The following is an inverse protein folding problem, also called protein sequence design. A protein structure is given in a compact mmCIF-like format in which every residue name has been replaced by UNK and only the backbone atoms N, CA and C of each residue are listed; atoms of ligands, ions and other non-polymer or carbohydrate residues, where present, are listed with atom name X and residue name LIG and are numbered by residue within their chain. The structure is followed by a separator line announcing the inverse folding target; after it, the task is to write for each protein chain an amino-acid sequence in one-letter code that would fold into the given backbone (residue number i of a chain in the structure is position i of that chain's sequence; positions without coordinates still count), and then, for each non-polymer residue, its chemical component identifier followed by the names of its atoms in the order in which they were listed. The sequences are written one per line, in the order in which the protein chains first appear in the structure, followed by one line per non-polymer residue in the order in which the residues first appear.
data_IF_928504648737
#
_entry.id   IF_928504648737
#
_cell.length_a   1.000
_cell.length_b   1.000
_cell.length_c   1.000
_cell.angle_alpha   90.00
_cell.angle_beta   90.00
_cell.angle_gamma   90.00
#
_symmetry.space_group_name_H-M   'P 1'
#
loop_
_entity.id
_entity.type
_entity.pdbx_description
1 polymer ?
#
# COMPACT_ATOMS: atom_id res chain seq x y z
N UNK A 1 20.55 -13.27 -8.08
CA UNK A 1 20.20 -12.74 -7.40
C UNK A 1 18.26 -12.50 -6.86
N UNK A 2 18.09 -12.63 -5.89
CA UNK A 2 16.37 -12.25 -6.11
C UNK A 2 16.33 -11.06 -5.94
N UNK A 3 14.98 -10.53 -6.31
CA UNK A 3 14.41 -9.59 -6.41
C UNK A 3 13.73 -9.13 -4.60
N UNK A 4 14.14 -7.74 -4.91
CA UNK A 4 13.65 -7.13 -3.43
C UNK A 4 12.29 -6.44 -3.75
N UNK A 5 11.02 -6.79 -3.10
CA UNK A 5 9.77 -6.43 -2.98
C UNK A 5 9.47 -5.42 -1.71
N UNK A 6 9.39 -4.02 -1.82
CA UNK A 6 8.84 -3.79 -0.28
C UNK A 6 7.65 -3.24 -0.59
N UNK A 7 7.08 -3.78 0.48
CA UNK A 7 5.44 -3.61 0.42
C UNK A 7 4.80 -2.34 2.12
N UNK A 8 5.28 -1.04 1.86
CA UNK A 8 5.24 -0.21 2.28
C UNK A 8 3.70 0.10 2.73
N UNK A 9 3.15 0.08 3.51
CA UNK A 9 1.62 0.67 3.99
C UNK A 9 1.36 0.51 5.82
N UNK A 10 0.41 0.43 5.78
CA UNK A 10 -0.72 0.96 7.52
C UNK A 10 -0.69 -0.47 7.45
N UNK A 11 -1.88 -0.26 8.23
CA UNK A 11 -2.59 -1.41 8.63
C UNK A 11 -3.00 -2.39 7.61
N UNK A 12 -3.51 -1.89 6.99
CA UNK A 12 -3.65 -3.09 5.19
C UNK A 12 -2.96 -4.19 4.86
N UNK A 13 -1.47 -3.55 4.97
CA UNK A 13 0.02 -3.69 4.69
C UNK A 13 -0.01 -4.71 5.68
N UNK A 14 0.14 -4.07 6.95
CA UNK A 14 0.42 -4.62 8.29
C UNK A 14 -0.39 -6.45 8.06
N UNK A 15 -1.81 -6.33 7.77
CA UNK A 15 -2.22 -7.29 7.95
C UNK A 15 -3.20 -7.11 9.66
N UNK A 16 -3.35 -5.59 9.68
CA UNK A 16 -4.41 -5.40 11.08
C UNK A 16 -5.58 -6.59 11.00
N UNK A 17 -6.03 -7.40 12.31
CA UNK A 17 -7.05 -8.05 11.99
C UNK A 17 -7.03 -9.41 12.15
N UNK A 18 -5.97 -9.89 10.94
CA UNK A 18 -5.76 -11.49 10.52
C UNK A 18 -5.29 -12.28 11.91
N UNK A 19 -5.55 -13.28 11.78
CA UNK A 19 -4.57 -14.33 13.19
C UNK A 19 -3.46 -14.51 12.93
N UNK A 20 -2.91 -14.48 11.99
CA UNK A 20 -1.68 -14.49 11.37
C UNK A 20 -1.18 -14.01 10.38
N UNK A 21 -0.89 -12.20 10.56
CA UNK A 21 -0.55 -11.88 9.52
C UNK A 21 0.70 -12.13 8.56
N UNK A 22 1.85 -13.02 9.53
CA UNK A 22 2.94 -13.43 9.46
C UNK A 22 2.19 -14.28 7.95
N UNK A 23 1.73 -14.95 7.69
CA UNK A 23 0.93 -15.53 6.51
C UNK A 23 0.09 -15.39 6.28
N UNK A 24 -0.89 -14.90 6.28
CA UNK A 24 -2.20 -14.51 5.98
C UNK A 24 -2.69 -12.46 5.24
N UNK A 25 -1.34 -11.82 5.72
CA UNK A 25 -1.38 -10.86 5.14
C UNK A 25 -0.54 -10.58 3.46
N UNK A 26 -1.15 -9.64 2.86
CA UNK A 26 -1.09 -9.52 1.08
C UNK A 26 0.32 -9.92 1.18
N UNK A 27 1.45 -8.73 1.75
CA UNK A 27 3.27 -9.19 1.24
C UNK A 27 3.27 -11.18 2.00
N UNK A 28 2.76 -11.41 2.72
CA UNK A 28 2.94 -12.81 3.33
C UNK A 28 2.52 -13.45 1.69
N UNK A 29 1.30 -13.81 1.51
CA UNK A 29 0.64 -14.32 0.68
C UNK A 29 1.49 -14.13 -0.99
N UNK A 30 1.94 -12.65 -1.42
CA UNK A 30 2.73 -12.54 -2.57
C UNK A 30 3.49 -12.93 -2.48
N UNK A 31 4.71 -13.21 -1.70
CA UNK A 31 5.51 -13.68 -1.41
C UNK A 31 5.69 -15.56 -1.90
N UNK A 32 5.03 -15.99 -1.12
CA UNK A 32 4.42 -17.35 -1.45
C UNK A 32 3.67 -17.67 -3.22
N UNK A 33 3.68 -16.49 -3.32
CA UNK A 33 3.18 -16.38 -5.31
C UNK A 33 4.15 -16.48 -5.92
N UNK A 34 4.78 -15.41 -5.66
CA UNK A 34 5.85 -15.03 -6.43
C UNK A 34 7.43 -16.13 -6.31
N UNK A 35 6.98 -16.64 -5.18
CA UNK A 35 8.06 -17.95 -5.49
C UNK A 35 9.36 -17.86 -4.54
N UNK A 36 10.96 -18.24 -4.71
CA UNK A 36 12.11 -17.97 -4.46
C UNK A 36 13.02 -16.65 -5.43
N UNK A 37 12.40 -16.53 -6.84
CA UNK A 37 13.10 -15.51 -7.36
C UNK A 37 12.78 -13.86 -6.74
N UNK A 38 12.18 -14.41 -5.77
CA UNK A 38 11.68 -12.40 -4.94
C UNK A 38 11.88 -12.96 -3.28
N UNK A 39 12.08 -11.77 -2.94
CA UNK A 39 12.38 -11.74 -0.76
C UNK A 39 11.43 -10.27 -1.36
N UNK A 40 9.95 -10.86 -0.98
CA UNK A 40 8.75 -9.77 -0.16
C UNK A 40 9.14 -9.38 1.35
N UNK A 41 9.14 -8.07 1.41
CA UNK A 41 9.19 -7.49 2.99
C UNK A 41 7.68 -7.22 3.13
N UNK A 42 7.15 -7.00 4.58
CA UNK A 42 6.45 -6.41 5.13
C UNK A 42 6.52 -5.41 5.85
N UNK A 43 6.41 -3.98 5.02
CA UNK A 43 6.69 -2.93 6.14
C UNK A 43 5.50 -2.11 6.26
N UNK A 44 4.53 -2.89 6.61
CA UNK A 44 3.28 -2.05 7.04
C UNK A 44 3.45 -1.62 8.43
N UNK A 45 2.32 -0.36 8.89
CA UNK A 45 2.96 -0.10 10.65
C UNK A 45 1.36 0.63 10.83
N UNK A 46 0.61 0.21 11.25
CA UNK A 46 -0.72 0.43 11.57
C UNK A 46 -0.61 1.47 12.45
N UNK A 47 -1.94 2.47 11.82
CA UNK A 47 -1.94 3.42 11.86
C UNK A 47 -1.08 4.78 11.44
N UNK A 48 -0.42 3.88 10.07
CA UNK A 48 0.43 4.98 9.53
C UNK A 48 -0.20 6.10 8.66
N UNK A 49 -0.14 7.26 8.11
CA UNK A 49 -0.72 7.76 7.34
C UNK A 49 0.44 8.70 6.53
N UNK A 50 -0.02 9.09 5.41
CA UNK A 50 0.82 9.93 4.51
C UNK A 50 1.71 11.09 4.89
N UNK A 51 1.01 11.77 5.66
CA UNK A 51 0.89 13.43 6.02
C UNK A 51 1.88 13.29 6.96
N UNK A 52 2.86 14.24 7.17
CA UNK A 52 3.71 14.45 8.34
C UNK A 52 3.13 15.56 9.68
N UNK A 53 2.08 16.14 9.50
CA UNK A 53 1.31 17.04 10.32
C UNK A 53 0.60 15.94 11.14
N UNK A 54 0.18 14.72 10.79
CA UNK A 54 -0.24 13.54 11.72
C UNK A 54 0.22 12.72 12.90
N UNK A 55 -0.34 11.77 14.04
CA UNK A 55 0.23 11.33 14.85
C UNK A 55 1.07 10.62 14.47
N UNK A 56 1.36 10.17 13.47
CA UNK A 56 2.32 8.75 13.06
C UNK A 56 2.63 8.93 11.37
N UNK A 57 3.41 9.78 10.62
CA UNK A 57 3.42 9.61 9.93
C UNK A 57 4.47 8.67 8.95
N UNK A 58 4.22 8.32 8.47
CA UNK A 58 4.70 6.46 7.43
C UNK A 58 6.37 6.79 7.60
N UNK A 59 6.68 8.00 7.22
CA UNK A 59 8.05 8.03 7.14
C UNK A 59 9.22 8.26 8.15
N UNK A 60 8.31 8.57 9.37
CA UNK A 60 8.98 8.92 10.61
C UNK A 60 8.51 7.33 11.57
N UNK A 61 8.27 6.31 10.90
CA UNK A 61 8.02 5.14 11.82
C UNK A 61 9.16 4.43 11.25
N UNK A 62 9.58 3.01 12.46
CA UNK A 62 10.44 2.21 12.33
C UNK A 62 10.53 1.28 11.42
N UNK A 63 9.82 1.06 9.90
CA UNK A 63 8.93 0.35 9.65
C UNK A 63 9.72 1.29 8.07
N UNK A 64 9.31 2.44 8.18
CA UNK A 64 9.30 3.22 7.03
C UNK A 64 11.27 3.65 6.87
N UNK A 65 11.54 4.09 8.06
CA UNK A 65 13.38 4.30 7.82
C UNK A 65 13.81 2.77 7.47
N UNK A 66 13.49 1.44 8.15
CA UNK A 66 14.05 0.27 8.07
C UNK A 66 13.78 -0.29 6.31
N UNK A 67 12.50 0.50 5.62
CA UNK A 67 12.34 -0.10 4.57
C UNK A 67 13.29 0.82 3.56
N UNK A 68 13.67 1.64 3.94
CA UNK A 68 14.57 2.52 3.28
C UNK A 68 15.93 1.84 3.03
N UNK A 69 16.71 1.61 4.35
CA UNK A 69 17.91 0.75 4.66
C UNK A 69 17.74 -0.54 3.71
N UNK A 70 16.92 -0.93 3.35
CA UNK A 70 16.27 -2.94 2.99
C UNK A 70 17.45 -2.39 1.14
N UNK A 71 17.15 -0.96 1.19
CA UNK A 71 17.09 -0.50 -0.13
C UNK A 71 16.52 -1.79 -1.56
N UNK A 72 15.32 -1.78 -1.42
CA UNK A 72 14.74 -2.51 -2.05
C UNK A 72 14.35 -2.21 -4.01
N UNK A 73 14.07 -3.59 -4.61
CA UNK A 73 14.31 -3.41 -6.32
C UNK A 73 13.09 -2.78 -6.88
N UNK A 74 11.87 -3.05 -6.14
CA UNK A 74 10.34 -3.09 -6.00
C UNK A 74 9.96 -2.41 -4.75
N UNK A 75 9.34 -0.78 -5.21
CA UNK A 75 8.09 -0.60 -4.11
C UNK A 75 6.95 -0.73 -4.19
N UNK A 76 6.41 -1.36 -3.46
CA UNK A 76 4.75 -1.00 -3.47
C UNK A 76 3.90 -0.37 -2.33
N UNK A 77 3.39 0.96 -2.66
CA UNK A 77 2.87 1.94 -1.63
C UNK A 77 1.68 1.99 -2.16
N UNK A 78 0.84 1.36 -0.24
CA UNK A 78 -0.44 1.44 -0.26
C UNK A 78 -0.75 2.12 0.83
N UNK A 79 -0.69 3.42 1.25
CA UNK A 79 -1.36 4.50 1.90
C UNK A 79 -2.22 5.39 1.57
N UNK A 80 -2.84 6.11 2.66
CA UNK A 80 -3.95 7.18 2.55
C UNK A 80 -5.05 6.70 3.34
N UNK A 81 -5.40 5.54 3.96
CA UNK A 81 -6.40 5.29 4.40
C UNK A 81 -6.73 5.74 6.04
N UNK A 82 -5.70 6.34 6.56
CA UNK A 82 -5.39 6.90 8.08
C UNK A 82 -5.82 8.64 7.54
N UNK A 83 -5.32 8.59 6.47
CA UNK A 83 -5.48 10.38 5.91
C UNK A 83 -7.19 10.73 6.04
N UNK A 84 -7.87 9.53 5.79
CA UNK A 84 -9.56 9.79 5.48
C UNK A 84 -9.79 10.13 6.73
N UNK A 85 -9.27 11.31 7.63
CA UNK A 85 -9.77 11.63 8.88
C UNK A 85 -10.87 12.62 8.52
N UNK A 86 -12.11 12.34 8.89
CA UNK A 86 -12.95 14.11 8.75
C UNK A 86 -12.07 15.13 9.55
N UNK A 87 -11.41 14.98 10.35
CA UNK A 87 -11.28 16.44 11.29
C UNK A 87 -10.09 17.30 10.95
N UNK A 88 -8.80 16.83 9.62
CA UNK A 88 -7.49 16.96 9.48
C UNK A 88 -7.51 16.48 8.04
N UNK A 89 -8.50 16.02 6.92
CA UNK A 89 -8.21 15.96 5.61
C UNK A 89 -7.63 17.32 5.00
N UNK A 90 -6.43 17.35 4.52
CA UNK A 90 -6.23 18.16 3.42
C UNK A 90 -5.41 18.11 2.67
N UNK A 91 -5.70 18.19 1.16
CA UNK A 91 -5.70 17.63 -0.25
C UNK A 91 -4.03 18.48 -0.48
N UNK A 92 -3.56 19.25 0.00
CA UNK A 92 -2.38 20.09 -0.72
C UNK A 92 -1.58 19.25 0.20
N UNK A 93 -1.48 19.53 1.10
CA UNK A 93 -0.87 18.78 2.11
C UNK A 93 -0.37 17.02 1.94
N UNK A 94 -1.72 16.62 1.72
CA UNK A 94 -1.34 14.49 1.50
C UNK A 94 -0.56 14.87 0.10
N UNK A 95 -1.07 15.57 -0.56
CA UNK A 95 -0.47 15.65 -1.99
C UNK A 95 1.16 15.66 -2.07
N UNK A 96 1.69 17.00 -1.45
CA UNK A 96 3.13 17.33 -0.88
C UNK A 96 3.91 16.12 -0.24
N UNK A 97 3.24 15.82 0.60
CA UNK A 97 3.87 14.73 1.50
C UNK A 97 3.90 13.12 0.85
N UNK A 98 3.16 12.74 0.20
CA UNK A 98 3.17 11.71 -0.61
C UNK A 98 3.97 11.53 -1.58
N UNK A 99 4.39 12.84 -2.30
CA UNK A 99 5.62 13.29 -3.09
C UNK A 99 6.93 13.36 -2.72
N UNK A 100 6.86 13.55 -1.48
CA UNK A 100 7.98 13.64 -0.91
C UNK A 100 8.47 11.95 -0.35
N UNK A 101 7.69 11.70 0.20
CA UNK A 101 7.59 9.70 0.35
C UNK A 101 8.59 9.15 -0.68
N UNK A 102 7.43 9.38 -1.92
CA UNK A 102 8.04 8.79 -2.87
C UNK A 102 9.47 9.04 -3.66
N UNK A 103 9.75 10.27 -3.19
CA UNK A 103 11.32 11.01 -3.63
C UNK A 103 12.15 10.19 -2.85
N UNK A 104 12.07 10.04 -1.65
CA UNK A 104 13.02 9.36 -0.82
C UNK A 104 13.21 7.80 -1.20
N UNK A 105 12.18 7.12 -1.74
CA UNK A 105 12.53 5.67 -2.37
C UNK A 105 13.06 5.84 -3.55
N UNK A 106 12.88 6.85 -4.36
CA UNK A 106 13.29 7.28 -6.01
C UNK A 106 14.79 7.37 -6.10
N UNK A 107 15.58 8.11 -4.72
CA UNK A 107 16.57 8.53 -4.90
C UNK A 107 17.60 7.35 -4.17
N UNK A 108 16.94 6.64 -3.58
CA UNK A 108 18.03 4.98 -3.53
C UNK A 108 18.43 4.21 -4.75
N UNK A 109 19.98 4.11 -3.92
CA UNK A 109 20.92 3.44 -4.77
C UNK A 109 20.38 2.29 -5.89
N UNK A 110 19.44 1.42 -5.41
CA UNK A 110 18.99 0.98 -6.17
C UNK A 110 17.59 1.20 -7.05
N UNK A 111 17.57 2.70 -7.71
CA UNK A 111 16.24 2.74 -8.14
C UNK A 111 15.38 2.37 -8.30
N UNK A 112 14.50 2.13 -7.66
CA UNK A 112 13.72 0.89 -7.42
C UNK A 112 12.67 1.26 -8.61
N UNK A 113 11.71 0.26 -8.89
CA UNK A 113 10.44 0.43 -9.53
C UNK A 113 9.41 0.69 -8.61
N UNK A 114 8.61 1.60 -8.60
CA UNK A 114 7.40 2.53 -7.32
C UNK A 114 6.48 1.93 -8.38
N UNK A 115 5.60 1.02 -7.75
CA UNK A 115 4.67 1.03 -7.90
C UNK A 115 3.27 1.61 -6.90
N UNK A 116 2.57 2.78 -7.39
CA UNK A 116 1.41 3.18 -6.03
C UNK A 116 -0.14 2.18 -5.95
N UNK A 117 -0.56 2.05 -5.01
CA UNK A 117 -2.07 0.93 -4.77
C UNK A 117 -2.82 1.83 -3.89
N UNK A 118 -3.90 2.26 -4.67
CA UNK A 118 -4.74 2.99 -4.69
C UNK A 118 -5.85 2.29 -3.76
N UNK A 119 -6.07 2.21 -2.00
CA UNK A 119 -6.50 1.79 -1.37
C UNK A 119 -8.13 0.73 -1.46
N UNK A 120 -8.26 -0.40 -1.27
CA UNK A 120 -9.63 -0.50 -1.29
C UNK A 120 -10.72 0.37 -0.51
N UNK A 121 -12.06 0.16 -1.11
CA UNK A 121 -13.18 0.98 -0.43
C UNK A 121 -13.03 1.00 1.07
N UNK A 122 -13.69 1.99 1.76
CA UNK A 122 -13.94 1.80 3.22
C UNK A 122 -16.05 1.50 3.05
N UNK A 123 -15.96 1.20 4.18
CA UNK A 123 -17.65 0.56 4.49
C UNK A 123 -18.11 0.81 5.86
N UNK A 124 -19.07 1.62 5.79
CA UNK A 124 -19.97 2.02 6.90
C UNK A 124 -20.74 0.29 7.29
N UNK A 125 -20.28 0.36 8.84
CA UNK A 125 -20.91 -1.17 9.19
C UNK A 125 -21.53 -0.88 10.28
N UNK A 126 -23.08 -1.53 10.45
CA UNK A 126 -23.55 -0.42 11.44
C UNK A 126 -23.97 0.77 11.53
N UNK A 127 -23.53 1.76 10.73
CA UNK A 127 -23.56 3.15 10.61
C UNK A 127 -22.30 4.17 10.89
N UNK A 128 -21.24 3.52 10.93
CA UNK A 128 -19.54 3.93 11.50
C UNK A 128 -19.04 2.54 10.92
N UNK A 129 -17.49 3.97 10.80
CA UNK A 129 -16.28 2.84 10.42
C UNK A 129 -15.42 3.09 11.20
N UNK A 130 -14.43 1.89 11.50
CA UNK A 130 -13.10 1.78 11.90
C UNK A 130 -12.26 3.21 12.49
N UNK A 131 -12.42 3.87 13.78
CA UNK A 131 -12.00 5.15 14.00
C UNK A 131 -12.77 6.22 13.49
N UNK A 132 -14.14 6.08 12.99
CA UNK A 132 -14.80 6.95 12.68
C UNK A 132 -13.89 7.69 10.76
N UNK A 133 -13.23 6.87 10.53
CA UNK A 133 -12.59 7.62 9.15
C UNK A 133 -13.71 7.51 7.49
N UNK A 134 -13.46 8.51 7.21
CA UNK A 134 -14.73 8.78 6.21
C UNK A 134 -14.26 7.92 5.13
N UNK A 135 -15.33 6.75 4.40
CA UNK A 135 -15.41 6.47 3.09
C UNK A 135 -15.40 7.78 1.70
N UNK A 136 -16.13 9.16 2.31
CA UNK A 136 -16.40 10.16 1.25
C UNK A 136 -14.98 10.61 0.76
N UNK A 137 -14.48 11.21 1.78
CA UNK A 137 -13.09 11.66 2.05
C UNK A 137 -11.92 10.35 1.05
N UNK A 138 -12.14 9.07 1.29
CA UNK A 138 -11.57 8.08 0.53
C UNK A 138 -11.62 8.07 -0.96
N UNK A 139 -12.90 8.02 -1.02
CA UNK A 139 -13.68 7.84 -2.59
C UNK A 139 -12.99 9.33 -3.24
N UNK A 140 -13.57 10.53 -2.41
CA UNK A 140 -14.19 11.71 -3.24
C UNK A 140 -12.37 12.67 -3.08
N UNK A 141 -11.37 12.48 -2.13
CA UNK A 141 -10.34 13.29 -2.45
C UNK A 141 -8.93 12.18 -2.06
N UNK A 142 -8.65 10.94 -0.95
CA UNK A 142 -7.72 10.52 -1.48
C UNK A 142 -7.08 9.92 -2.72
N UNK A 143 -8.12 9.11 -3.20
CA UNK A 143 -8.41 8.11 -4.40
C UNK A 143 -7.60 8.83 -6.08
N UNK A 144 -8.44 10.26 -5.85
CA UNK A 144 -8.29 11.27 -6.88
C UNK A 144 -6.77 11.49 -6.76
N UNK A 145 -6.66 12.10 -5.55
CA UNK A 145 -5.01 12.37 -5.59
C UNK A 145 -4.20 11.69 -5.69
N UNK A 146 -4.13 10.32 -5.34
CA UNK A 146 -2.97 8.88 -5.47
C UNK A 146 -3.19 8.55 -7.24
N UNK A 147 -4.51 8.83 -7.59
CA UNK A 147 -4.47 9.25 -9.10
C UNK A 147 -3.86 10.34 -10.06
N UNK A 148 -3.79 11.62 -9.34
CA UNK A 148 -2.90 12.31 -10.03
C UNK A 148 -1.43 12.67 -9.40
N UNK A 149 -1.43 11.79 -8.43
CA UNK A 149 0.37 11.70 -8.23
C UNK A 149 0.70 10.47 -8.82
N UNK A 150 0.39 9.41 -9.53
CA UNK A 150 0.81 8.16 -10.01
C UNK A 150 0.87 8.79 -11.49
N UNK A 151 -0.21 9.83 -11.96
CA UNK A 151 0.34 10.39 -13.46
C UNK A 151 0.74 11.07 -13.63
N UNK A 152 1.00 12.49 -12.62
CA UNK A 152 1.74 13.78 -12.52
C UNK A 152 3.47 13.21 -12.66
N UNK A 153 3.73 12.11 -11.67
CA UNK A 153 5.26 11.32 -11.61
C UNK A 153 5.32 10.32 -12.47
N UNK A 154 4.83 10.11 -13.36
CA UNK A 154 4.84 8.71 -14.27
C UNK A 154 5.14 7.51 -13.51
N UNK A 155 4.24 7.17 -12.43
CA UNK A 155 4.23 5.75 -11.92
C UNK A 155 3.01 5.12 -12.36
N UNK A 156 3.21 3.71 -11.96
CA UNK A 156 2.36 2.78 -12.47
C UNK A 156 1.29 2.94 -10.96
N UNK A 157 0.41 2.47 -11.38
CA UNK A 157 -1.24 2.55 -10.26
C UNK A 157 -1.55 1.08 -10.75
N UNK A 158 -1.96 0.60 -9.28
CA UNK A 158 -2.69 -0.22 -8.96
C UNK A 158 -4.12 0.62 -8.42
N UNK A 159 -5.42 0.13 -8.88
CA UNK A 159 -6.86 0.98 -8.15
C UNK A 159 -7.40 -0.35 -7.65
N UNK A 160 -7.48 -0.75 -6.28
CA UNK A 160 -8.44 -1.76 -5.66
C UNK A 160 -9.70 -1.48 -5.30
N UNK A 161 -10.45 -0.32 -5.91
CA UNK A 161 -11.50 0.32 -5.38
C UNK A 161 -12.69 -0.90 -5.27
N UNK A 162 -12.72 -1.64 -6.51
CA UNK A 162 -13.84 -2.44 -7.11
C UNK A 162 -13.39 -4.07 -6.77
N UNK A 163 -12.06 -4.01 -5.96
CA UNK A 163 -11.88 -5.49 -5.46
C UNK A 163 -12.82 -6.27 -4.93
N UNK A 164 -12.71 -4.91 -3.48
CA UNK A 164 -14.18 -6.11 -2.63
C UNK A 164 -15.02 -4.81 -2.86
N UNK A 165 -16.21 -5.37 -2.91
CA UNK A 165 -17.40 -4.98 -3.77
C UNK A 165 -18.42 -4.75 -1.75
N UNK A 166 -17.98 -5.60 -1.45
CA UNK A 166 -18.98 -5.91 0.04
C UNK A 166 -18.54 -5.78 1.50
N UNK A 167 -18.89 -5.40 1.97
CA UNK A 167 -18.65 -5.07 3.53
C UNK A 167 -18.11 -6.23 4.38
N UNK A 168 -19.47 -7.10 4.03
CA UNK A 168 -18.57 -9.08 4.47
C UNK A 168 -16.54 -9.13 4.18
N UNK A 169 -16.41 -8.20 3.41
CA UNK A 169 -14.89 -8.38 3.52
C UNK A 169 -14.10 -7.76 4.62
N UNK A 170 -14.95 -6.97 5.07
CA UNK A 170 -13.97 -5.97 6.04
C UNK A 170 -14.69 -5.59 7.19
N UNK A 171 -15.37 -6.55 8.15
CA UNK A 171 -16.18 -6.68 9.44
C UNK A 171 -16.44 -5.23 10.44
N UNK A 172 -15.04 -4.49 9.97
CA UNK A 172 -15.04 -3.20 10.91
C UNK A 172 -14.87 -2.09 9.72
N UNK A 173 -15.35 -2.24 8.39
CA UNK A 173 -15.08 -1.60 7.40
C UNK A 173 -14.38 -1.16 6.58
N UNK A 174 -13.27 -1.35 7.35
CA UNK A 174 -11.74 -0.84 6.64
C UNK A 174 -10.94 -2.20 6.67
N UNK A 175 -10.62 -3.20 7.63
CA UNK A 175 -9.33 -4.07 7.72
C UNK A 175 -10.21 -5.52 6.87
N UNK A 176 -9.62 -5.44 5.43
CA UNK A 176 -9.85 -6.78 4.92
C UNK A 176 -9.67 -8.36 5.74
N UNK A 177 -10.47 -9.16 5.69
CA UNK A 177 -10.38 -10.44 5.77
C UNK A 177 -9.41 -11.23 5.59
N UNK A 178 -9.02 -12.38 5.91
CA UNK A 178 -8.51 -13.22 4.67
C UNK A 178 -8.41 -13.84 3.32
N UNK A 179 -9.65 -13.73 3.08
CA UNK A 179 -10.25 -13.96 1.95
C UNK A 179 -10.28 -12.39 1.25
N UNK A 180 -10.41 -11.53 1.79
CA UNK A 180 -10.38 -10.16 0.92
C UNK A 180 -8.36 -10.01 1.06
N UNK A 181 -7.46 -10.31 1.91
CA UNK A 181 -6.42 -10.03 1.68
C UNK A 181 -5.62 -11.07 0.39
N UNK A 182 -6.39 -12.50 0.24
CA UNK A 182 -5.89 -12.84 -0.69
C UNK A 182 -6.06 -12.64 -2.33
N UNK A 183 -7.44 -11.73 -2.22
CA UNK A 183 -8.03 -11.18 -3.52
C UNK A 183 -6.60 -9.73 -3.69
N UNK A 184 -6.30 -8.95 -2.81
CA UNK A 184 -5.71 -7.69 -2.68
C UNK A 184 -4.25 -8.61 -3.34
N UNK A 185 -3.74 -9.86 -2.65
CA UNK A 185 -2.36 -10.74 -3.15
C UNK A 185 -2.36 -10.90 -4.56
N UNK A 186 -3.46 -11.57 -4.94
CA UNK A 186 -3.83 -11.63 -6.62
C UNK A 186 -3.74 -10.60 -7.47
N UNK A 187 -4.31 -9.11 -7.24
CA UNK A 187 -4.44 -8.34 -8.08
C UNK A 187 -3.21 -7.50 -8.05
N UNK A 188 -2.07 -8.03 -6.95
CA UNK A 188 -0.90 -7.30 -6.85
C UNK A 188 0.29 -8.27 -7.97
N UNK A 189 0.14 -9.54 -7.80
CA UNK A 189 0.83 -10.62 -8.00
C UNK A 189 1.05 -10.64 -10.13
N UNK A 190 0.20 -10.04 -11.01
CA UNK A 190 -0.25 -9.85 -11.84
C UNK A 190 0.83 -8.73 -12.31
N UNK A 191 1.19 -7.33 -11.31
CA UNK A 191 1.86 -6.52 -11.90
C UNK A 191 3.43 -6.72 -11.81
N UNK A 192 3.37 -7.15 -10.96
CA UNK A 192 4.97 -7.94 -10.43
C UNK A 192 5.71 -9.22 -10.83
N UNK A 193 4.95 -10.25 -11.52
CA UNK A 193 5.56 -10.95 -11.97
C UNK A 193 6.22 -10.55 -13.47
N UNK A 194 5.91 -9.84 -14.05
CA UNK A 194 6.34 -8.74 -15.62
C UNK A 194 8.03 -8.91 -15.11
N UNK A 195 8.47 -8.27 -13.68
CA UNK A 195 9.72 -8.24 -14.00
C UNK A 195 10.68 -9.38 -13.87
N UNK A 196 10.21 -10.70 -13.65
CA UNK A 196 11.04 -12.01 -13.74
C UNK A 196 11.21 -12.15 -15.62
N UNK A 197 10.33 -12.06 -16.33
CA UNK A 197 10.41 -12.17 -17.75
C UNK A 197 11.73 -11.28 -18.34
N UNK A 198 11.10 -9.89 -18.34
CA UNK A 198 11.84 -9.08 -18.81
C UNK A 198 13.37 -8.76 -18.44
N UNK A 199 14.15 -9.13 -16.86
CA UNK A 199 15.44 -9.30 -16.34
C UNK A 199 15.77 -10.77 -17.45
N UNK A 200 15.00 -12.03 -17.58
CA UNK A 200 15.35 -13.05 -18.50
C UNK A 200 15.48 -12.50 -19.97
N UNK A 201 14.83 -11.89 -20.51
CA UNK A 201 14.95 -11.46 -21.73
C UNK A 201 15.99 -10.59 -21.95
N UNK A 202 16.87 -10.15 -20.89
CA UNK A 202 17.99 -8.83 -21.67
C UNK A 202 19.13 -9.51 -21.59
N UNK A 203 19.04 -10.50 -20.54
CA UNK A 203 19.92 -12.20 -20.93
C UNK A 203 20.57 -13.02 -21.56
N UNK A 204 19.96 -12.98 -22.99
CA UNK A 204 19.92 -13.68 -24.16
C UNK A 204 20.07 -12.97 -25.51
#
# INVERSE_FOLDING_TARGET
MSIRVACIGDSLTWGFTLPDPGRQSYPALLQEKLGADYIVRNFGCNGASVRFDTGMPYAQTMAGRESLTWNPDVVLIMLGSNDASPWDWDADTFRRDYERLIASYRDLPSRPRIILIAPIRMFRVMGTTFMDLSPEIMEEGIRPAIHAIAKDNNLELIDLVNLLTDSRYCYDGVHPQSTGTRMIADAIYGRVEDLSQARSAVLL
#
